data_IF_206656982045
#
_entry.id   IF_206656982045
#
_cell.length_a   1.000
_cell.length_b   1.000
_cell.length_c   1.000
_cell.angle_alpha   90.00
_cell.angle_beta   90.00
_cell.angle_gamma   90.00
#
_symmetry.space_group_name_H-M   'P 1'
#
loop_
_entity.id
_entity.type
_entity.pdbx_description
1 polymer ?
#
# COMPACT_ATOMS: atom_id res chain seq x y z
N UNK A 1 7.34 -8.84 -17.14
CA UNK A 1 6.89 -7.47 -16.56
C UNK A 1 5.96 -6.85 -17.29
N UNK A 2 5.91 -6.88 -18.79
CA UNK A 2 4.69 -6.60 -19.26
C UNK A 2 3.45 -7.28 -18.90
N UNK A 3 3.69 -8.76 -19.13
CA UNK A 3 2.63 -10.01 -18.94
C UNK A 3 1.42 -9.77 -17.50
N UNK A 4 2.60 -9.70 -16.74
CA UNK A 4 2.10 -9.17 -15.62
C UNK A 4 1.05 -8.00 -15.27
N UNK A 5 1.46 -7.15 -16.17
CA UNK A 5 0.72 -5.91 -16.12
C UNK A 5 -0.79 -6.00 -16.80
N UNK A 6 -0.62 -6.88 -17.71
CA UNK A 6 -1.83 -7.00 -18.48
C UNK A 6 -2.92 -8.45 -17.31
N UNK A 7 -1.97 -9.22 -17.01
CA UNK A 7 -2.51 -9.95 -15.94
C UNK A 7 -3.15 -9.42 -14.46
N UNK A 8 -2.61 -8.43 -14.02
CA UNK A 8 -2.43 -7.30 -13.41
C UNK A 8 -4.40 -6.52 -13.26
N UNK A 9 -4.44 -6.14 -14.60
CA UNK A 9 -5.07 -5.41 -15.30
C UNK A 9 -6.37 -5.99 -15.35
N UNK A 10 -6.47 -7.14 -15.28
CA UNK A 10 -7.77 -8.26 -15.37
C UNK A 10 -8.15 -8.42 -13.91
N UNK A 11 -7.18 -8.91 -12.99
CA UNK A 11 -7.59 -8.32 -11.73
C UNK A 11 -7.69 -7.64 -10.80
N UNK A 12 -7.32 -6.33 -11.65
CA UNK A 12 -8.14 -5.02 -10.88
C UNK A 12 -9.61 -5.20 -11.36
N UNK A 13 -9.93 -5.48 -12.55
CA UNK A 13 -11.31 -5.05 -12.68
C UNK A 13 -12.19 -6.26 -12.07
N UNK A 14 -11.85 -7.55 -11.85
CA UNK A 14 -12.74 -8.85 -11.24
C UNK A 14 -12.97 -8.20 -9.53
N UNK A 15 -11.59 -7.40 -9.03
CA UNK A 15 -12.14 -6.81 -7.86
C UNK A 15 -13.10 -5.81 -8.21
N UNK A 16 -12.73 -4.82 -8.51
CA UNK A 16 -13.31 -3.90 -8.97
C UNK A 16 -14.75 -3.83 -9.30
N UNK A 17 -15.35 -4.60 -9.70
CA UNK A 17 -16.97 -5.22 -9.96
C UNK A 17 -17.14 -5.91 -9.05
N UNK A 18 -16.53 -6.52 -8.19
CA UNK A 18 -17.01 -7.42 -6.50
C UNK A 18 -17.51 -6.29 -5.44
N UNK A 19 -16.65 -5.22 -5.44
CA UNK A 19 -16.46 -4.44 -4.24
C UNK A 19 -15.76 -3.08 -4.44
N UNK A 20 -15.22 -2.91 -5.62
CA UNK A 20 -14.26 -1.64 -5.56
C UNK A 20 -12.94 -1.90 -5.32
N UNK A 21 -11.88 -1.92 -5.73
CA UNK A 21 -10.02 -1.98 -5.64
C UNK A 21 -9.72 -1.06 -4.13
N UNK A 22 -10.06 -0.03 -4.17
CA UNK A 22 -9.85 0.77 -3.03
C UNK A 22 -10.33 0.60 -2.10
N UNK A 23 -11.50 -0.21 -1.56
CA UNK A 23 -12.09 -0.79 -0.92
C UNK A 23 -11.73 -2.24 -0.19
N UNK A 24 -11.24 -3.02 -1.59
CA UNK A 24 -9.82 -4.09 -1.51
C UNK A 24 -8.74 -3.32 -0.72
N UNK A 25 -8.63 -2.31 -1.45
CA UNK A 25 -6.87 -2.05 -0.18
C UNK A 25 -7.10 -1.13 0.95
N UNK A 26 -8.22 -0.94 1.47
CA UNK A 26 -8.14 0.20 2.16
C UNK A 26 -9.48 -0.71 3.49
N UNK A 27 -9.56 -1.50 3.33
CA UNK A 27 -10.33 -2.51 4.85
C UNK A 27 -9.01 -3.12 5.48
N UNK A 28 -7.89 -3.06 5.10
CA UNK A 28 -6.88 -3.73 5.51
C UNK A 28 -6.00 -2.38 6.66
N UNK A 29 -6.75 -1.09 6.59
CA UNK A 29 -6.35 -0.35 7.39
C UNK A 29 -7.88 0.62 8.22
N UNK A 30 -9.09 0.05 7.78
CA UNK A 30 -10.26 1.02 8.67
C UNK A 30 -10.44 1.82 8.02
N UNK A 31 -10.07 1.97 6.41
CA UNK A 31 -10.39 3.41 5.72
C UNK A 31 -9.49 4.20 5.76
N UNK A 32 -8.13 4.28 6.93
CA UNK A 32 -7.83 5.26 7.72
C UNK A 32 -6.60 5.06 7.17
N UNK A 33 -5.39 6.55 6.93
CA UNK A 33 -3.94 6.06 6.56
C UNK A 33 -3.32 5.60 8.10
N UNK A 34 -2.00 4.87 7.80
CA UNK A 34 -1.27 4.70 8.91
C UNK A 34 -0.50 6.07 9.04
N UNK A 35 -0.38 6.50 10.28
CA UNK A 35 0.08 7.87 10.92
C UNK A 35 1.54 7.23 10.99
N UNK A 36 2.94 7.10 10.58
CA UNK A 36 3.90 7.04 11.62
C UNK A 36 4.83 7.98 12.02
N UNK A 37 5.45 7.78 12.59
CA UNK A 37 6.47 8.66 12.98
C UNK A 37 8.39 8.88 13.20
N UNK A 38 8.97 8.20 12.26
CA UNK A 38 10.26 7.89 11.90
C UNK A 38 10.63 9.67 12.39
N UNK A 39 11.98 9.29 12.85
CA UNK A 39 13.16 10.73 12.91
C UNK A 39 13.67 10.41 11.61
N UNK A 40 14.40 8.91 11.91
CA UNK A 40 15.71 8.57 10.67
C UNK A 40 15.18 7.86 9.56
N UNK A 41 15.83 7.73 8.24
CA UNK A 41 15.50 6.49 7.39
C UNK A 41 15.81 5.22 7.53
N UNK A 42 16.88 4.80 8.74
CA UNK A 42 17.12 3.63 9.43
C UNK A 42 16.07 3.20 10.14
N UNK A 43 14.93 3.89 10.26
CA UNK A 43 13.84 3.56 11.03
C UNK A 43 12.78 2.97 10.22
N UNK A 44 12.74 3.11 9.67
CA UNK A 44 11.85 3.09 8.04
C UNK A 44 12.24 1.45 7.66
N UNK A 45 11.12 0.55 7.54
CA UNK A 45 11.02 -0.94 7.45
C UNK A 45 11.27 -1.11 5.68
N UNK A 46 11.87 -1.62 5.44
CA UNK A 46 11.56 -2.18 4.33
C UNK A 46 10.32 -3.15 3.66
N UNK A 47 9.34 -3.70 4.59
CA UNK A 47 8.12 -4.52 4.90
C UNK A 47 7.71 -4.37 5.92
N UNK A 48 6.43 -5.06 6.09
CA UNK A 48 5.59 -4.86 7.17
C UNK A 48 5.00 -6.28 7.38
N UNK A 49 4.43 -6.27 8.56
CA UNK A 49 3.67 -7.17 8.81
C UNK A 49 2.44 -7.05 7.55
N UNK A 50 1.61 -5.93 7.64
CA UNK A 50 0.31 -5.49 7.06
C UNK A 50 1.14 -5.72 5.38
N UNK A 51 1.95 -5.03 5.34
CA UNK A 51 2.49 -5.60 3.49
C UNK A 51 2.41 -6.74 3.37
N UNK A 52 3.39 -7.99 4.04
CA UNK A 52 3.16 -9.32 3.83
C UNK A 52 1.41 -9.38 3.83
N UNK A 53 1.05 -9.41 4.50
CA UNK A 53 -0.75 -9.95 4.10
C UNK A 53 -1.48 -9.22 2.85
N UNK A 54 -0.96 -7.96 2.65
CA UNK A 54 -1.89 -7.50 1.46
C UNK A 54 -0.86 -7.55 0.58
N UNK A 55 0.09 -8.30 0.34
CA UNK A 55 1.01 -8.90 -0.75
C UNK A 55 0.33 -10.14 -0.73
N UNK A 56 -0.11 -10.92 0.27
CA UNK A 56 -0.80 -12.19 0.46
C UNK A 56 -2.00 -12.22 -0.62
N UNK A 57 -2.78 -11.66 -0.45
CA UNK A 57 -4.43 -11.05 -0.96
C UNK A 57 -3.94 -10.64 -2.12
N UNK A 58 -3.11 -9.69 -2.33
CA UNK A 58 -3.16 -9.48 -4.27
C UNK A 58 -2.76 -10.05 -4.77
N UNK A 59 -1.85 -11.66 -4.29
CA UNK A 59 -1.70 -12.31 -5.07
C UNK A 59 -2.44 -13.49 -5.23
N UNK A 60 -3.39 -14.10 -4.21
CA UNK A 60 -4.37 -14.44 -4.19
C UNK A 60 -5.46 -13.97 -5.15
N UNK A 61 -5.23 -12.75 -5.44
CA UNK A 61 -6.53 -12.44 -6.74
C UNK A 61 -6.14 -12.51 -8.03
N UNK A 62 -4.70 -13.11 -7.89
CA UNK A 62 -4.03 -13.26 -9.18
C UNK A 62 -2.74 -12.01 -9.77
N UNK A 63 -2.66 -11.11 -8.51
CA UNK A 63 -1.76 -9.74 -9.23
C UNK A 63 -0.36 -10.76 -9.02
N UNK A 64 0.82 -10.30 -9.90
CA UNK A 64 1.87 -10.33 -10.41
C UNK A 64 3.02 -9.69 -9.62
N UNK A 65 4.22 -9.88 -9.31
CA UNK A 65 5.50 -8.68 -8.63
C UNK A 65 4.51 -7.91 -8.05
N UNK A 66 3.96 -8.74 -7.16
CA UNK A 66 3.12 -7.80 -5.76
C UNK A 66 4.15 -8.66 -4.31
N UNK A 67 5.55 -8.71 -4.02
CA UNK A 67 6.14 -8.96 -2.77
C UNK A 67 5.75 -8.05 -2.31
N UNK A 68 5.87 -8.52 -0.81
CA UNK A 68 5.72 -7.34 0.87
C UNK A 68 6.53 -6.31 0.44
N UNK A 69 7.70 -6.43 -0.20
CA UNK A 69 8.74 -4.70 -0.59
C UNK A 69 7.97 -3.90 -1.05
N UNK A 70 7.12 -4.47 -2.44
CA UNK A 70 7.23 -3.73 -3.57
C UNK A 70 5.55 -3.23 -3.10
N UNK A 71 4.89 -4.30 -2.26
CA UNK A 71 3.41 -3.36 -1.70
C UNK A 71 3.82 -2.51 -0.65
N UNK A 72 5.14 -2.63 0.30
CA UNK A 72 5.12 -1.65 1.00
C UNK A 72 5.29 -0.38 0.92
N UNK A 73 6.18 -0.26 -0.50
CA UNK A 73 6.88 1.00 -1.26
C UNK A 73 5.17 1.40 -1.89
N UNK A 74 4.48 0.95 -2.54
CA UNK A 74 2.82 1.32 -2.92
C UNK A 74 2.05 1.75 -2.11
N UNK A 75 1.89 1.25 -0.84
CA UNK A 75 1.75 1.66 0.42
C UNK A 75 1.85 3.52 0.62
N UNK A 76 3.56 3.51 0.79
CA UNK A 76 3.84 4.59 0.95
C UNK A 76 3.72 5.64 0.14
N UNK A 77 3.79 4.76 -1.23
CA UNK A 77 3.65 5.82 -2.70
C UNK A 77 1.67 6.45 -2.54
N UNK A 78 1.17 5.88 -2.57
CA UNK A 78 -0.63 6.11 -2.00
C UNK A 78 -1.36 6.17 -0.84
N UNK A 79 -0.06 7.01 0.22
CA UNK A 79 -0.70 7.66 1.38
C UNK A 79 -1.60 6.58 1.94
N UNK A 80 -1.34 4.98 1.64
CA UNK A 80 -1.91 4.06 3.00
C UNK A 80 -1.47 4.34 3.91
N UNK A 81 -0.02 4.53 3.76
CA UNK A 81 0.99 4.89 5.14
C UNK A 81 1.12 6.10 5.17
N UNK A 82 1.59 7.02 5.60
CA UNK A 82 2.55 8.24 5.94
C UNK A 82 3.97 7.85 6.70
N UNK A 83 4.62 7.99 5.70
CA UNK A 83 6.24 7.49 6.06
C UNK A 83 7.53 8.75 5.98
N UNK A 84 6.71 10.24 5.58
CA UNK A 84 7.30 10.98 5.52
C UNK A 84 8.20 11.10 7.07
N UNK A 85 9.06 11.65 7.53
CA UNK A 85 10.43 11.86 8.48
C UNK A 85 9.55 12.46 9.32
N UNK A 86 9.55 13.02 10.36
CA UNK A 86 8.74 13.80 11.49
C UNK A 86 9.68 15.53 10.69
N UNK A 87 10.63 14.83 10.28
CA UNK A 87 11.43 16.67 9.85
C UNK A 87 11.00 17.09 8.43
N UNK A 88 10.22 16.39 7.48
CA UNK A 88 9.53 16.52 6.30
C UNK A 88 8.74 17.01 6.50
N UNK A 89 9.18 18.63 5.89
CA UNK A 89 7.82 19.26 5.67
C UNK A 89 6.28 19.15 5.08
N UNK A 90 6.60 17.89 4.57
CA UNK A 90 5.34 16.54 3.99
C UNK A 90 4.56 16.04 5.49
N UNK A 91 5.03 15.71 6.28
CA UNK A 91 4.71 14.97 7.43
C UNK A 91 3.54 14.78 7.66
N UNK A 92 2.92 16.46 8.31
CA UNK A 92 2.10 17.29 8.94
C UNK A 92 0.83 17.32 7.97
N UNK A 93 1.12 17.99 7.05
CA UNK A 93 0.67 18.04 5.22
C UNK A 93 -0.52 16.59 5.54
N UNK A 94 0.38 15.78 5.12
CA UNK A 94 -0.42 14.34 4.80
C UNK A 94 -1.08 14.28 6.14
N UNK A 95 -0.64 14.59 7.29
CA UNK A 95 -1.31 13.74 8.62
C UNK A 95 -2.60 14.39 8.86
N UNK A 96 -2.96 15.55 8.21
CA UNK A 96 -4.44 16.31 8.42
C UNK A 96 -5.04 15.86 7.50
N UNK A 97 -5.03 15.22 6.01
CA UNK A 97 -5.31 14.85 5.31
C UNK A 97 -6.15 13.31 5.34
N UNK A 98 -5.89 12.83 6.46
CA UNK A 98 -6.74 11.14 7.04
C UNK A 98 -5.81 10.75 7.96
#
# INVERSE_FOLDING_TARGET
KIEATIGNARAYLAISERMGFDSFLWRHLDGKPLQNRFRAMSEVPAQTSLSERLAGDLKAEGFRFTGPTIVYAFMQATGMVNDHLVTCPAHDRCAVLG
#
